data_IF_815398109316
#
_entry.id   IF_815398109316
#
_cell.length_a   1.000
_cell.length_b   1.000
_cell.length_c   1.000
_cell.angle_alpha   90.00
_cell.angle_beta   90.00
_cell.angle_gamma   90.00
#
_symmetry.space_group_name_H-M   'P 1'
#
loop_
_entity.id
_entity.type
_entity.pdbx_description
1 polymer ?
#
# COMPACT_ATOMS: atom_id res chain seq x y z
N UNK A 1 -7.75 -64.79 -27.57
CA UNK A 1 -6.92 -63.14 -27.75
C UNK A 1 -8.21 -62.24 -28.04
N UNK A 2 -8.83 -61.33 -27.62
CA UNK A 2 -9.02 -59.84 -27.57
C UNK A 2 -9.25 -59.39 -26.23
N UNK A 3 -8.88 -58.13 -25.97
CA UNK A 3 -8.17 -57.08 -24.95
C UNK A 3 -9.21 -56.45 -24.56
N UNK A 4 -9.84 -56.40 -23.10
CA UNK A 4 -10.19 -55.31 -22.74
C UNK A 4 -10.16 -53.91 -22.80
N UNK A 5 -10.60 -52.73 -22.77
CA UNK A 5 -10.40 -51.82 -22.95
C UNK A 5 -10.60 -51.30 -21.35
N UNK A 6 -9.13 -50.71 -20.48
CA UNK A 6 -9.08 -49.90 -19.45
C UNK A 6 -9.27 -48.83 -19.24
N UNK A 7 -10.55 -48.26 -19.66
CA UNK A 7 -11.00 -46.77 -19.12
C UNK A 7 -10.40 -45.83 -17.53
N UNK A 8 -9.13 -45.90 -18.35
CA UNK A 8 -8.50 -45.15 -16.81
C UNK A 8 -9.14 -43.47 -16.89
N UNK A 9 -9.96 -43.29 -15.52
CA UNK A 9 -10.84 -42.29 -15.17
C UNK A 9 -9.75 -41.54 -14.72
N UNK A 10 -9.08 -40.51 -15.11
CA UNK A 10 -8.08 -39.39 -14.25
C UNK A 10 -9.24 -38.18 -13.60
N UNK A 11 -9.15 -39.08 -12.43
CA UNK A 11 -9.76 -37.94 -11.29
C UNK A 11 -8.82 -36.77 -10.92
N UNK A 12 -9.33 -35.82 -11.66
CA UNK A 12 -8.54 -34.54 -11.57
C UNK A 12 -9.07 -33.93 -10.47
N UNK A 13 -7.85 -34.13 -9.16
CA UNK A 13 -8.25 -33.71 -7.75
C UNK A 13 -8.25 -31.69 -8.33
N UNK A 14 -9.22 -31.39 -8.44
CA UNK A 14 -8.91 -29.85 -8.26
C UNK A 14 -8.41 -29.32 -6.74
N UNK A 15 -7.23 -28.60 -6.95
CA UNK A 15 -7.15 -27.69 -5.72
C UNK A 15 -7.60 -26.88 -5.60
N UNK A 16 -8.88 -26.61 -5.21
CA UNK A 16 -9.87 -25.36 -5.03
C UNK A 16 -8.97 -24.93 -4.37
N UNK A 17 -8.24 -23.89 -4.53
CA UNK A 17 -6.60 -23.42 -3.61
C UNK A 17 -8.14 -22.30 -2.84
N UNK A 18 -8.21 -22.31 -1.40
CA UNK A 18 -8.91 -21.59 -0.62
C UNK A 18 -8.99 -19.65 -1.26
N UNK A 19 -10.25 -18.99 -1.10
CA UNK A 19 -10.29 -17.77 -2.01
C UNK A 19 -9.20 -16.62 -0.78
N UNK A 20 -8.72 -15.58 -1.85
CA UNK A 20 -7.55 -14.70 -1.47
C UNK A 20 -7.96 -13.94 -0.52
N UNK A 21 -7.68 -13.78 0.54
CA UNK A 21 -8.36 -12.93 1.82
C UNK A 21 -8.60 -11.23 0.72
N UNK A 22 -9.32 -10.35 1.67
CA UNK A 22 -9.87 -9.09 1.19
C UNK A 22 -8.56 -8.33 1.52
N UNK A 23 -8.26 -7.28 0.60
CA UNK A 23 -6.96 -6.24 0.81
C UNK A 23 -7.07 -5.91 2.44
N UNK A 24 -8.34 -5.42 2.43
CA UNK A 24 -8.18 -4.98 3.93
C UNK A 24 -8.05 -5.73 4.76
N UNK A 25 -7.70 -6.88 4.76
CA UNK A 25 -6.80 -8.22 5.83
C UNK A 25 -5.47 -8.42 5.02
N UNK A 26 -5.59 -8.06 3.91
CA UNK A 26 -3.93 -8.42 3.68
C UNK A 26 -3.11 -7.28 3.85
N UNK A 27 -3.56 -5.99 4.26
CA UNK A 27 -2.70 -4.83 4.35
C UNK A 27 -2.65 -4.67 5.23
N UNK A 28 -3.13 -5.31 6.74
CA UNK A 28 -2.94 -5.18 7.83
C UNK A 28 -1.26 -5.63 8.29
N UNK A 29 -0.79 -4.76 9.26
CA UNK A 29 0.33 -5.35 10.15
C UNK A 29 1.49 -4.73 10.56
N UNK A 30 2.94 -4.96 10.78
CA UNK A 30 4.07 -4.42 10.60
C UNK A 30 4.81 -4.06 9.53
N UNK A 31 4.84 -3.45 8.81
CA UNK A 31 5.87 -2.95 7.40
C UNK A 31 6.88 -2.21 7.65
N UNK A 32 8.01 -2.43 7.05
CA UNK A 32 9.34 -1.99 6.98
C UNK A 32 9.56 -1.63 5.49
N UNK A 33 9.89 -0.05 4.97
CA UNK A 33 10.55 0.50 3.98
C UNK A 33 11.57 -0.18 3.11
N UNK A 34 11.42 -0.83 2.38
CA UNK A 34 12.52 -1.35 1.95
C UNK A 34 13.23 -1.10 0.73
N UNK A 35 12.21 -0.13 -0.10
CA UNK A 35 12.47 1.06 -1.37
C UNK A 35 11.92 1.92 -1.15
N UNK A 36 12.62 3.58 -1.27
CA UNK A 36 11.68 4.85 -1.59
C UNK A 36 12.29 5.27 -2.47
N UNK A 37 11.70 6.01 -2.96
CA UNK A 37 11.92 7.09 -4.54
C UNK A 37 11.26 8.45 -4.12
N UNK A 38 11.97 9.29 -4.00
CA UNK A 38 11.55 10.68 -3.89
C UNK A 38 11.30 11.41 -5.58
N UNK A 39 9.90 11.82 -5.78
CA UNK A 39 9.73 12.76 -6.89
C UNK A 39 11.05 13.75 -7.29
N UNK A 40 11.67 13.96 -6.15
CA UNK A 40 12.84 14.84 -6.57
C UNK A 40 14.34 14.43 -7.12
N UNK A 41 14.02 13.17 -7.19
CA UNK A 41 15.06 12.51 -7.13
C UNK A 41 16.41 11.93 -6.25
N UNK A 42 15.90 12.85 -5.29
CA UNK A 42 17.04 12.37 -4.46
C UNK A 42 16.78 11.31 -3.24
N UNK A 43 18.20 10.78 -3.18
CA UNK A 43 18.07 9.12 -2.15
C UNK A 43 17.85 9.87 -0.72
N UNK A 44 16.15 9.60 -0.13
CA UNK A 44 16.53 10.06 1.02
C UNK A 44 16.32 8.54 2.23
N UNK A 45 17.68 8.49 2.64
CA UNK A 45 18.06 7.14 3.91
C UNK A 45 17.48 7.72 4.82
N UNK A 46 16.59 8.29 5.26
CA UNK A 46 15.89 8.65 6.48
C UNK A 46 14.61 7.66 6.40
N UNK A 47 14.08 7.92 5.01
CA UNK A 47 12.79 6.93 4.93
C UNK A 47 12.97 5.75 4.97
N UNK A 48 14.29 4.99 4.61
CA UNK A 48 14.46 3.64 4.74
C UNK A 48 14.42 3.16 5.62
N UNK A 49 14.29 3.95 6.83
CA UNK A 49 14.46 3.61 8.39
C UNK A 49 12.71 3.74 8.66
N UNK A 50 11.59 4.12 7.86
CA UNK A 50 10.45 4.37 8.77
C UNK A 50 9.95 2.53 8.77
N UNK A 51 8.74 2.76 9.54
CA UNK A 51 7.94 1.79 9.61
C UNK A 51 6.39 2.19 9.65
N UNK A 52 5.79 1.31 8.84
CA UNK A 52 4.09 1.39 9.10
C UNK A 52 3.45 0.73 9.42
N UNK A 53 2.59 0.91 10.26
CA UNK A 53 1.74 -0.34 11.58
C UNK A 53 0.62 0.09 10.76
N UNK A 54 -0.02 -0.85 10.35
CA UNK A 54 -1.05 -0.61 10.00
C UNK A 54 -1.98 -1.38 9.93
N UNK A 55 -3.68 -1.06 10.77
CA UNK A 55 -4.48 -1.75 11.46
C UNK A 55 -5.67 -1.20 10.80
N UNK A 56 -6.78 -1.96 11.26
CA UNK A 56 -8.23 -1.79 11.11
C UNK A 56 -8.59 -0.04 11.28
N UNK A 57 -8.27 0.71 9.93
CA UNK A 57 -8.93 1.98 9.69
C UNK A 57 -8.09 3.11 9.77
N UNK A 58 -6.53 2.48 10.68
CA UNK A 58 -5.47 3.51 10.69
C UNK A 58 -4.01 3.02 10.01
N UNK A 59 -3.22 3.94 9.61
CA UNK A 59 -2.23 3.42 9.22
C UNK A 59 -0.88 5.00 9.77
N UNK A 60 -0.05 4.24 10.96
CA UNK A 60 0.93 4.82 11.61
C UNK A 60 2.17 5.10 10.98
N UNK A 61 2.86 5.82 10.58
CA UNK A 61 4.22 5.86 10.27
C UNK A 61 5.06 6.12 11.75
N UNK A 62 5.72 5.08 11.72
CA UNK A 62 6.81 5.36 12.83
C UNK A 62 8.53 5.47 12.36
N UNK A 63 9.67 6.37 12.99
CA UNK A 63 10.67 5.97 12.78
C UNK A 63 11.39 6.22 14.14
N UNK A 64 13.04 5.19 13.79
CA UNK A 64 13.31 5.15 15.33
C UNK A 64 12.72 4.91 16.54
N UNK A 65 11.24 4.36 16.23
CA UNK A 65 10.32 4.19 17.17
C UNK A 65 9.73 4.92 17.76
N UNK A 66 9.97 5.98 17.91
CA UNK A 66 8.73 7.15 17.86
C UNK A 66 7.64 7.10 16.64
N UNK A 67 6.03 7.23 16.70
CA UNK A 67 5.09 7.37 16.16
C UNK A 67 4.89 8.79 15.90
N UNK A 68 4.83 9.18 14.52
CA UNK A 68 5.34 10.65 13.92
C UNK A 68 3.84 10.78 13.59
N UNK A 69 2.89 10.24 12.85
CA UNK A 69 1.72 10.58 11.94
C UNK A 69 0.80 9.41 12.21
N UNK A 70 -0.23 9.45 12.18
CA UNK A 70 -1.18 8.86 12.29
C UNK A 70 -2.44 9.12 11.48
N UNK A 71 -2.77 8.23 10.23
CA UNK A 71 -3.94 8.36 9.06
C UNK A 71 -4.25 7.64 9.55
N UNK A 72 -6.28 8.22 9.16
CA UNK A 72 -6.88 7.29 8.89
C UNK A 72 -6.54 6.98 7.38
N UNK A 73 -6.82 5.51 6.95
CA UNK A 73 -6.92 5.09 5.48
C UNK A 73 -8.39 4.78 5.12
N UNK A 74 -8.52 4.59 4.15
CA UNK A 74 -9.43 3.59 2.80
C UNK A 74 -9.19 3.25 1.90
N UNK A 75 -9.64 2.36 1.60
CA UNK A 75 -9.06 1.30 0.38
C UNK A 75 -10.47 1.37 -1.12
N UNK A 76 -9.89 1.25 -1.82
CA UNK A 76 -10.83 0.73 -3.02
C UNK A 76 -10.06 -0.55 -4.55
N UNK A 77 -10.55 -1.43 -4.05
CA UNK A 77 -8.96 -2.52 -4.86
C UNK A 77 -9.96 -2.60 -5.99
N UNK A 78 -11.28 -2.03 -6.46
CA UNK A 78 -12.22 -2.37 -7.58
C UNK A 78 -11.93 -1.56 -8.85
N UNK A 79 -10.33 -0.63 -8.14
CA UNK A 79 -10.02 0.46 -9.35
C UNK A 79 -8.92 0.29 -9.89
N UNK A 80 -8.23 0.19 -10.82
CA UNK A 80 -7.03 -0.32 -11.59
C UNK A 80 -5.73 1.52 -11.86
N UNK A 81 -5.21 1.45 -11.45
CA UNK A 81 -4.68 0.85 -10.29
C UNK A 81 -5.76 0.42 -9.00
N UNK A 82 -4.95 0.24 -8.34
CA UNK A 82 -5.75 0.10 -7.18
C UNK A 82 -5.64 1.68 -5.70
N UNK A 83 -6.74 2.18 -5.37
CA UNK A 83 -6.99 3.17 -4.65
C UNK A 83 -6.49 3.08 -3.06
N UNK A 84 -5.69 4.31 -2.70
CA UNK A 84 -5.71 3.93 -0.99
C UNK A 84 -5.61 5.59 -0.89
N UNK A 85 -6.47 5.88 0.71
CA UNK A 85 -6.45 7.23 0.45
C UNK A 85 -6.17 7.67 1.84
N UNK A 86 -5.36 8.39 2.39
CA UNK A 86 -4.73 8.92 3.69
C UNK A 86 -5.72 10.02 4.72
N UNK A 87 -6.21 9.98 5.19
CA UNK A 87 -6.78 11.08 5.91
C UNK A 87 -6.33 11.92 7.15
N UNK A 88 -6.03 12.86 7.21
CA UNK A 88 -5.88 13.40 8.41
C UNK A 88 -6.16 14.70 8.71
N UNK A 89 -6.01 14.92 9.96
CA UNK A 89 -6.48 16.67 10.49
C UNK A 89 -5.23 17.42 10.71
N UNK A 90 -5.55 18.53 9.67
CA UNK A 90 -4.67 19.62 9.68
C UNK A 90 -4.31 20.38 11.33
N UNK A 91 -3.64 20.87 12.15
CA UNK A 91 -3.39 21.92 12.68
C UNK A 91 -4.50 22.83 12.88
N UNK A 92 -5.47 23.31 11.78
CA UNK A 92 -6.40 24.09 11.60
C UNK A 92 -7.51 23.70 11.84
N UNK A 93 -7.95 22.19 12.14
CA UNK A 93 -9.08 21.52 12.00
C UNK A 93 -9.22 21.22 11.33
N UNK A 94 -8.72 21.24 9.78
CA UNK A 94 -8.82 21.01 8.62
C UNK A 94 -8.90 19.18 8.31
N UNK A 95 -9.50 18.77 7.59
CA UNK A 95 -9.65 17.27 7.15
C UNK A 95 -8.99 17.34 5.99
N UNK A 96 -7.68 16.71 5.84
CA UNK A 96 -7.41 16.35 4.85
C UNK A 96 -6.77 15.15 3.70
N UNK A 97 -6.72 14.61 2.79
CA UNK A 97 -7.08 13.91 2.18
C UNK A 97 -5.36 13.63 1.37
N UNK A 98 -4.45 12.46 1.54
CA UNK A 98 -3.03 12.31 0.49
C UNK A 98 -3.85 11.10 -0.20
N UNK A 99 -4.31 11.51 -1.57
CA UNK A 99 -4.69 10.02 -2.34
C UNK A 99 -3.34 9.41 -2.90
N UNK A 100 -3.36 8.06 -3.36
CA UNK A 100 -2.16 7.48 -3.55
C UNK A 100 -2.75 6.26 -4.30
N UNK A 101 -2.02 5.26 -4.53
CA UNK A 101 -2.65 3.87 -4.97
C UNK A 101 -1.75 2.82 -4.99
N UNK A 102 -2.05 1.43 -4.56
CA UNK A 102 -1.23 0.57 -3.81
C UNK A 102 -1.63 -1.10 -4.82
N UNK A 103 -0.77 -1.73 -4.62
CA UNK A 103 -0.40 -3.12 -5.09
C UNK A 103 0.16 -3.66 -3.76
N UNK A 104 -0.63 -4.86 -3.61
CA UNK A 104 -0.39 -6.76 -2.80
C UNK A 104 -0.34 -7.69 -3.83
N UNK A 105 1.24 -8.50 -4.45
CA UNK A 105 1.25 -9.18 -5.17
C UNK A 105 0.94 -10.35 -4.50
N UNK A 106 0.38 -10.56 -5.18
CA UNK A 106 -0.36 -12.46 -4.84
C UNK A 106 -1.08 -12.63 -4.23
N UNK A 107 -2.04 -13.41 -4.06
CA UNK A 107 -3.64 -13.69 -3.54
C UNK A 107 -3.43 -14.76 -2.66
N UNK A 108 -2.58 -15.24 -3.12
CA UNK A 108 -2.19 -17.07 -2.49
C UNK A 108 -1.09 -17.34 -1.31
N UNK A 109 -0.46 -16.62 -0.65
CA UNK A 109 -0.21 -15.85 0.96
C UNK A 109 -0.45 -14.52 1.63
N UNK A 110 0.07 -14.73 2.66
CA UNK A 110 -0.27 -12.85 2.97
C UNK A 110 0.91 -12.24 2.78
N UNK A 111 0.65 -11.27 1.48
CA UNK A 111 1.54 -10.68 1.01
C UNK A 111 2.77 -10.29 1.82
N UNK A 112 3.60 -10.36 1.43
CA UNK A 112 5.37 -9.98 2.72
C UNK A 112 5.19 -8.61 1.74
N UNK A 113 4.78 -8.49 0.53
CA UNK A 113 4.95 -7.07 0.09
C UNK A 113 4.07 -6.21 -0.57
N UNK A 114 3.84 -4.70 0.05
CA UNK A 114 3.53 -3.77 -0.37
C UNK A 114 4.09 -2.34 -1.16
N UNK A 115 2.82 -2.54 -2.01
CA UNK A 115 3.71 -1.38 -2.81
C UNK A 115 2.79 -0.42 -2.89
N UNK A 116 3.15 0.98 -2.63
CA UNK A 116 2.83 2.57 -2.76
C UNK A 116 3.09 3.54 -3.06
N UNK A 117 2.23 4.57 -4.15
CA UNK A 117 2.77 5.85 -5.03
C UNK A 117 1.67 6.44 -4.31
N UNK A 118 1.87 7.26 -3.33
CA UNK A 118 1.16 9.06 -2.58
C UNK A 118 1.22 10.06 -3.41
N UNK A 119 0.24 10.87 -3.88
CA UNK A 119 0.54 11.80 -4.96
C UNK A 119 0.79 13.18 -3.37
N UNK A 120 0.51 14.69 -4.56
CA UNK A 120 0.78 15.61 -3.70
C UNK A 120 0.33 15.49 -2.32
N UNK A 121 1.29 16.15 -1.43
CA UNK A 121 0.25 16.77 -0.07
C UNK A 121 -0.14 18.04 -0.20
N UNK A 122 -1.26 17.88 0.50
CA UNK A 122 -2.50 19.01 0.48
C UNK A 122 -2.08 19.35 1.28
N UNK A 123 -1.63 20.01 1.69
CA UNK A 123 -1.09 21.64 2.33
C UNK A 123 0.36 22.03 1.45
N UNK A 124 0.68 23.15 0.81
CA UNK A 124 2.19 23.81 0.40
C UNK A 124 2.12 24.87 0.82
N UNK A 125 3.13 25.24 1.45
CA UNK A 125 3.82 26.71 1.76
C UNK A 125 4.48 27.27 0.75
N UNK A 126 4.11 28.13 0.11
CA UNK A 126 4.07 29.14 -0.78
C UNK A 126 4.08 30.94 -0.72
N UNK A 127 5.47 31.16 -0.60
CA UNK A 127 5.60 33.05 0.25
C UNK A 127 5.29 32.82 1.50
N UNK A 128 6.16 31.68 2.54
CA UNK A 128 5.68 32.15 3.72
C UNK A 128 3.68 31.82 4.60
N UNK A 129 2.87 31.83 3.24
CA UNK A 129 1.59 30.94 3.56
C UNK A 129 1.14 29.74 3.47
N UNK A 130 0.49 29.21 4.24
CA UNK A 130 -0.06 27.73 4.17
C UNK A 130 -1.21 27.87 3.10
N UNK A 131 -1.24 26.96 1.83
CA UNK A 131 -2.13 26.99 0.92
C UNK A 131 -2.91 25.66 0.97
N UNK A 132 -4.43 25.34 0.99
CA UNK A 132 -4.60 24.07 1.24
C UNK A 132 -4.76 23.92 -0.51
N UNK A 133 -4.26 22.64 -1.12
CA UNK A 133 -4.86 22.14 -2.37
C UNK A 133 -5.37 20.73 -1.93
N UNK A 134 -6.09 20.33 -3.07
CA UNK A 134 -6.61 18.95 -3.46
C UNK A 134 -5.25 18.11 -3.93
N UNK A 135 -5.30 17.14 -3.34
CA UNK A 135 -3.92 15.87 -3.36
C UNK A 135 -4.51 15.34 -4.62
N UNK A 136 -3.19 15.06 -5.59
CA UNK A 136 -2.99 14.32 -7.03
C UNK A 136 -2.68 13.36 -7.04
N UNK A 137 -4.06 12.77 -7.19
CA UNK A 137 -3.29 11.18 -7.55
C UNK A 137 -2.95 10.48 -8.32
N UNK A 138 -1.81 9.54 -8.07
CA UNK A 138 -0.61 8.69 -9.39
C UNK A 138 -1.68 8.13 -9.81
N UNK A 139 -1.60 8.06 -10.90
CA UNK A 139 -2.50 6.77 -12.19
C UNK A 139 -1.18 5.62 -12.25
N UNK A 140 -0.14 5.85 -12.35
CA UNK A 140 0.71 4.86 -12.16
C UNK A 140 1.85 5.06 -10.95
N UNK A 141 2.55 3.81 -10.92
CA UNK A 141 3.49 3.47 -9.82
C UNK A 141 5.11 4.11 -10.29
N UNK A 142 5.00 5.38 -10.77
CA UNK A 142 6.42 6.15 -11.11
C UNK A 142 6.88 6.92 -10.14
N UNK A 143 7.97 7.31 -9.82
CA UNK A 143 8.10 8.42 -8.66
C UNK A 143 7.88 9.93 -9.04
N UNK A 144 8.27 9.97 -10.23
CA UNK A 144 7.91 11.74 -10.62
C UNK A 144 6.40 11.72 -10.22
N UNK A 145 5.30 10.83 -10.16
CA UNK A 145 3.77 11.41 -9.85
C UNK A 145 4.21 11.38 -8.33
N UNK A 146 4.79 11.12 -7.42
CA UNK A 146 4.65 11.19 -6.29
C UNK A 146 5.56 10.09 -5.16
N UNK A 147 5.84 10.20 -4.25
CA UNK A 147 6.70 8.92 -3.35
C UNK A 147 6.41 7.57 -3.84
N UNK A 148 7.59 7.04 -4.23
CA UNK A 148 6.72 5.59 -4.53
C UNK A 148 7.58 4.74 -3.32
N UNK A 149 6.88 3.97 -2.56
CA UNK A 149 7.57 3.24 -1.45
C UNK A 149 7.40 1.78 -1.75
N UNK A 150 8.45 1.32 -1.09
CA UNK A 150 8.13 -0.42 -1.18
C UNK A 150 8.35 -0.90 -0.09
N UNK A 151 7.12 -2.04 0.83
CA UNK A 151 7.00 -2.28 1.98
C UNK A 151 7.43 -3.47 1.99
N UNK A 152 8.13 -3.89 3.15
CA UNK A 152 8.12 -5.77 3.25
C UNK A 152 7.60 -5.97 4.38
N UNK A 153 6.36 -7.12 4.48
CA UNK A 153 6.26 -7.25 6.37
C UNK A 153 7.33 -7.66 7.01
N UNK A 154 7.15 -6.89 8.55
CA UNK A 154 8.51 -7.05 9.49
C UNK A 154 8.43 -8.09 9.90
N UNK A 155 9.31 -9.39 9.58
CA UNK A 155 9.50 -10.55 10.38
C UNK A 155 10.06 -10.13 11.91
N UNK A 156 9.56 -11.12 12.75
CA UNK A 156 10.57 -11.10 14.24
C UNK A 156 12.14 -11.82 14.34
#
# INVERSE_FOLDING_TARGET
MNRLPLFALVMLCGCAGKPPLPDAQRIQGDWVVVDFQSPMGSEDRGQRRKRAIITEGTWSEQFQGDTFEDFEYTLDPNKSPKEIDLIFTHMSGRRLTIRGIYELPDADHIGDALRVCFGSPPVIEKDKKVEFVESVRPTVFEAKTGPLIRYRRKTE
#
